data_IF_193306122144
#
_entry.id   IF_193306122144
#
_cell.length_a   1.000
_cell.length_b   1.000
_cell.length_c   1.000
_cell.angle_alpha   90.00
_cell.angle_beta   90.00
_cell.angle_gamma   90.00
#
_symmetry.space_group_name_H-M   'P 1'
#
loop_
_entity.id
_entity.type
_entity.pdbx_description
1 polymer ?
#
# COMPACT_ATOMS: atom_id res chain seq x y z
N UNK A 1 14.41 11.48 1.32
CA UNK A 1 14.43 10.12 1.03
C UNK A 1 14.47 9.75 -0.50
N UNK A 2 14.28 10.29 -1.56
CA UNK A 2 14.73 10.13 -3.23
C UNK A 2 14.99 11.52 -3.88
N UNK A 3 14.63 12.60 -2.63
CA UNK A 3 15.10 13.95 -3.75
C UNK A 3 14.78 14.48 -5.23
N UNK A 4 13.60 13.52 -5.03
CA UNK A 4 12.37 14.09 -6.57
C UNK A 4 11.77 15.28 -6.30
N UNK A 5 11.52 16.45 -7.15
CA UNK A 5 11.12 17.22 -6.89
C UNK A 5 9.62 16.68 -8.07
N UNK A 6 8.65 17.13 -7.57
CA UNK A 6 7.25 17.09 -7.50
C UNK A 6 6.77 17.90 -9.21
N UNK A 7 7.61 18.56 -9.61
CA UNK A 7 7.58 19.04 -11.10
C UNK A 7 7.49 18.05 -11.73
N UNK A 8 8.22 16.76 -11.66
CA UNK A 8 8.73 15.83 -12.54
C UNK A 8 7.75 14.56 -12.38
N UNK A 9 6.27 15.18 -11.35
CA UNK A 9 5.58 13.60 -11.21
C UNK A 9 4.39 14.11 -11.82
N UNK A 10 3.74 13.41 -12.39
CA UNK A 10 2.12 13.37 -13.13
C UNK A 10 1.85 11.90 -12.70
N UNK A 11 0.47 12.16 -12.20
CA UNK A 11 -0.86 11.28 -11.30
C UNK A 11 -2.27 10.72 -12.62
N UNK A 12 -1.91 9.42 -12.80
CA UNK A 12 -2.85 8.77 -13.57
C UNK A 12 -4.16 8.84 -12.83
N UNK A 13 -5.45 9.66 -12.27
CA UNK A 13 -6.51 9.09 -11.71
C UNK A 13 -7.23 8.10 -12.43
N UNK A 14 -7.36 7.42 -13.92
CA UNK A 14 -7.60 6.30 -14.18
C UNK A 14 -7.02 4.98 -13.73
N UNK A 15 -6.07 5.14 -13.45
CA UNK A 15 -4.86 3.71 -12.48
C UNK A 15 -5.32 3.72 -11.66
N UNK A 16 -5.46 5.06 -10.95
CA UNK A 16 -5.94 5.29 -9.58
C UNK A 16 -7.46 4.19 -9.63
N UNK A 17 -8.45 4.52 -10.02
CA UNK A 17 -10.03 4.40 -10.54
C UNK A 17 -9.65 2.85 -10.08
N UNK A 18 -8.61 2.27 -11.10
CA UNK A 18 -9.19 1.03 -10.97
C UNK A 18 -8.21 0.21 -10.54
N UNK A 19 -7.03 0.60 -9.67
CA UNK A 19 -6.84 0.19 -8.14
C UNK A 19 -7.80 0.08 -7.57
N UNK A 20 -8.40 1.26 -6.96
CA UNK A 20 -9.24 1.29 -6.11
C UNK A 20 -10.77 0.17 -6.21
N UNK A 21 -10.91 0.18 -7.80
CA UNK A 21 -12.02 -0.94 -7.70
C UNK A 21 -11.61 -2.30 -7.88
N UNK A 22 -10.06 -2.71 -8.07
CA UNK A 22 -9.34 -4.35 -7.81
C UNK A 22 -9.63 -4.17 -6.09
N UNK A 23 -9.58 -3.30 -5.46
CA UNK A 23 -9.13 -3.58 -4.30
C UNK A 23 -10.71 -3.82 -3.38
N UNK A 24 -11.84 -2.88 -3.93
CA UNK A 24 -13.14 -3.22 -3.88
C UNK A 24 -13.41 -4.39 -3.45
N UNK A 25 -13.52 -5.14 -4.78
CA UNK A 25 -13.77 -6.45 -5.06
C UNK A 25 -12.92 -7.45 -4.40
N UNK A 26 -11.42 -7.25 -4.12
CA UNK A 26 -10.88 -8.21 -2.94
C UNK A 26 -11.60 -7.70 -1.52
N UNK A 27 -11.64 -6.94 -1.14
CA UNK A 27 -12.17 -6.74 0.29
C UNK A 27 -13.60 -7.29 -0.06
N UNK A 28 -14.45 -7.30 -0.76
CA UNK A 28 -15.63 -8.17 -0.63
C UNK A 28 -15.52 -9.41 -1.23
N UNK A 29 -14.67 -9.64 -1.72
CA UNK A 29 -14.64 -11.36 -1.67
C UNK A 29 -14.24 -11.77 -0.26
N UNK A 30 -13.09 -11.47 0.27
CA UNK A 30 -12.64 -11.75 2.07
C UNK A 30 -13.71 -11.43 2.45
N UNK A 31 -14.55 -10.40 2.60
CA UNK A 31 -15.90 -10.59 3.47
C UNK A 31 -16.24 -11.24 3.61
N UNK A 32 -16.72 -11.64 1.87
CA UNK A 32 -17.83 -13.23 2.11
C UNK A 32 -17.62 -14.19 1.94
N UNK A 33 -16.22 -14.44 2.37
CA UNK A 33 -15.76 -15.83 2.80
C UNK A 33 -15.17 -16.12 4.38
N UNK A 34 -15.43 -14.94 4.92
CA UNK A 34 -15.29 -15.44 6.31
C UNK A 34 -16.76 -15.07 7.58
N UNK A 35 -16.18 -16.20 8.40
CA UNK A 35 -17.61 -15.97 9.24
C UNK A 35 -17.80 -14.79 10.06
N UNK A 36 -19.16 -14.18 10.49
CA UNK A 36 -19.81 -13.52 11.40
C UNK A 36 -18.94 -13.38 12.68
N UNK A 37 -18.21 -14.23 12.81
CA UNK A 37 -17.40 -14.53 13.96
C UNK A 37 -16.02 -14.14 14.35
N UNK A 38 -15.54 -14.04 12.88
CA UNK A 38 -13.71 -13.90 12.76
C UNK A 38 -13.77 -12.32 11.46
N UNK A 39 -13.75 -11.21 12.34
CA UNK A 39 -13.90 -9.76 11.54
C UNK A 39 -12.36 -9.64 10.73
N UNK A 40 -12.75 -9.14 9.76
CA UNK A 40 -11.00 -8.46 8.89
C UNK A 40 -10.36 -7.77 9.66
N UNK A 41 -9.38 -7.69 9.77
CA UNK A 41 -8.16 -6.99 10.63
C UNK A 41 -7.97 -5.75 10.35
N UNK A 42 -8.03 -4.69 10.05
CA UNK A 42 -7.82 -3.12 9.69
C UNK A 42 -6.71 -3.74 9.13
N UNK A 43 -5.57 -3.91 9.38
CA UNK A 43 -3.90 -4.17 8.66
C UNK A 43 -4.08 -5.18 7.45
N UNK A 44 -5.13 -6.54 7.28
CA UNK A 44 -5.62 -7.16 6.10
C UNK A 44 -6.24 -5.98 4.92
N UNK A 45 -6.89 -5.05 5.62
CA UNK A 45 -7.50 -4.10 4.65
C UNK A 45 -6.79 -3.26 4.38
N UNK A 46 -5.52 -2.51 4.97
CA UNK A 46 -4.74 -2.23 5.03
C UNK A 46 -3.77 -3.05 3.55
N UNK A 47 -3.74 -4.02 3.95
CA UNK A 47 -3.03 -4.78 2.72
C UNK A 47 -3.15 -4.99 1.38
N UNK A 48 -4.16 -5.32 1.89
CA UNK A 48 -5.08 -5.45 0.42
C UNK A 48 -5.20 -3.92 -0.67
N UNK A 49 -5.22 -2.62 0.48
CA UNK A 49 -5.22 -1.28 -0.56
C UNK A 49 -3.40 -1.26 -0.92
N UNK A 50 -2.45 -1.46 0.13
CA UNK A 50 -1.34 -1.12 -0.64
C UNK A 50 -0.72 -1.99 -1.62
N UNK A 51 -1.01 -3.32 -1.62
CA UNK A 51 -1.04 -4.18 -2.28
C UNK A 51 -1.89 -4.06 -4.05
N UNK A 52 -2.77 -3.65 -4.00
CA UNK A 52 -3.44 -3.00 -4.81
C UNK A 52 -2.97 -1.93 -5.85
N UNK A 53 -2.81 -0.75 -4.55
CA UNK A 53 -1.99 0.75 -5.25
C UNK A 53 -0.90 0.51 -5.95
N UNK A 54 -0.27 -0.42 -4.91
CA UNK A 54 1.44 -0.78 -5.42
C UNK A 54 1.51 -1.43 -7.08
N UNK A 55 0.37 -2.10 -7.43
CA UNK A 55 0.49 -2.77 -8.81
C UNK A 55 0.02 -2.20 -10.08
N UNK A 56 -0.63 -0.52 -9.86
CA UNK A 56 -0.68 0.14 -10.87
C UNK A 56 -0.03 1.23 -10.87
N UNK A 57 0.13 1.73 -12.44
CA UNK A 57 1.15 2.83 -12.84
C UNK A 57 0.43 4.14 -12.51
N UNK A 58 -0.03 4.28 -11.20
CA UNK A 58 -0.67 5.73 -10.49
C UNK A 58 0.37 7.15 -10.76
N UNK A 59 1.66 6.36 -10.32
CA UNK A 59 2.84 7.85 -10.26
C UNK A 59 3.89 7.80 -11.79
N UNK A 60 3.69 8.18 -12.65
CA UNK A 60 4.21 8.39 -13.57
C UNK A 60 5.24 9.66 -13.36
N UNK A 61 6.10 9.31 -14.14
CA UNK A 61 7.91 10.18 -14.04
C UNK A 61 7.80 10.87 -15.38
N UNK A 62 8.03 12.28 -15.88
CA UNK A 62 8.80 13.09 -17.38
C UNK A 62 10.01 12.65 -17.30
N UNK A 63 10.57 13.19 -18.42
CA UNK A 63 11.91 12.57 -19.14
C UNK A 63 12.58 12.92 -18.42
N UNK A 64 12.83 13.88 -17.40
CA UNK A 64 13.98 14.97 -16.46
C UNK A 64 13.72 13.79 -15.10
N UNK A 65 12.92 13.25 -14.85
CA UNK A 65 12.67 12.22 -13.64
C UNK A 65 13.25 11.15 -13.76
N UNK A 66 13.76 10.64 -15.08
CA UNK A 66 14.12 9.15 -15.44
C UNK A 66 15.54 8.67 -15.07
N UNK A 67 16.55 9.49 -14.29
CA UNK A 67 17.36 9.37 -14.08
C UNK A 67 17.81 9.19 -12.89
N UNK A 68 16.42 9.05 -12.13
CA UNK A 68 16.68 8.88 -10.53
C UNK A 68 16.67 6.88 -10.48
N UNK A 69 17.54 6.50 -9.63
CA UNK A 69 17.98 5.60 -8.81
C UNK A 69 16.46 4.47 -8.50
N UNK A 70 15.54 5.45 -7.98
CA UNK A 70 14.74 4.91 -6.88
C UNK A 70 13.21 5.14 -7.71
N UNK A 71 13.42 5.55 -9.04
CA UNK A 71 11.52 5.21 -9.83
C UNK A 71 10.97 4.10 -9.83
N UNK A 72 11.78 3.23 -9.56
CA UNK A 72 11.43 1.51 -9.38
C UNK A 72 10.72 1.26 -7.98
N UNK A 73 10.50 1.97 -6.81
CA UNK A 73 10.10 1.48 -5.59
C UNK A 73 9.17 3.02 -5.51
N UNK A 74 8.98 4.22 -6.44
CA UNK A 74 8.17 5.41 -5.74
C UNK A 74 6.82 4.78 -5.54
N UNK A 75 6.02 4.38 -6.47
CA UNK A 75 4.60 3.62 -6.32
C UNK A 75 4.25 2.90 -5.13
N UNK A 76 5.33 2.01 -4.78
CA UNK A 76 5.31 1.13 -3.95
C UNK A 76 5.70 1.79 -2.62
N UNK A 77 6.39 2.81 -2.61
CA UNK A 77 6.11 3.81 -1.35
C UNK A 77 5.08 4.60 -1.08
N UNK A 78 4.16 4.90 -2.18
CA UNK A 78 3.63 5.86 -1.93
C UNK A 78 2.23 5.28 -1.81
N UNK A 79 1.72 3.91 -1.93
CA UNK A 79 0.90 3.16 -1.82
C UNK A 79 1.28 2.63 -0.52
N UNK A 80 2.51 2.19 0.67
CA UNK A 80 2.79 2.22 1.41
C UNK A 80 2.71 3.07 2.68
N UNK A 81 3.13 4.24 2.13
CA UNK A 81 2.78 5.34 3.08
C UNK A 81 1.30 6.38 3.12
N UNK A 82 0.92 6.08 1.69
CA UNK A 82 -0.92 6.42 2.04
C UNK A 82 -1.39 5.75 2.51
N UNK A 83 -1.18 4.25 2.71
CA UNK A 83 -1.59 3.37 3.96
C UNK A 83 -1.79 3.40 4.97
N UNK A 84 -0.26 3.22 5.24
CA UNK A 84 0.31 4.00 6.25
C UNK A 84 -0.70 4.79 7.20
N UNK A 85 -0.71 6.02 6.20
CA UNK A 85 -1.67 7.40 7.31
C UNK A 85 -2.91 6.90 7.57
N UNK A 86 -3.59 6.58 6.59
CA UNK A 86 -5.05 6.07 6.67
C UNK A 86 -5.83 4.83 8.17
N UNK A 87 -4.81 3.68 8.04
CA UNK A 87 -5.24 2.64 8.49
C UNK A 87 -4.32 2.29 9.72
N UNK A 88 -3.17 3.07 9.69
CA UNK A 88 -2.28 2.24 10.86
C UNK A 88 -1.91 3.66 12.11
N UNK A 89 -2.42 3.84 12.91
CA UNK A 89 -2.04 5.37 13.54
C UNK A 89 -0.74 4.82 14.85
N UNK A 90 -0.17 3.84 15.01
CA UNK A 90 1.43 3.37 15.05
C UNK A 90 2.35 4.09 14.43
N UNK A 91 3.07 4.11 15.04
CA UNK A 91 4.85 4.50 14.40
C UNK A 91 5.10 3.06 13.74
N UNK A 92 4.89 2.89 12.11
CA UNK A 92 6.05 2.10 11.57
C UNK A 92 7.36 2.69 11.24
N UNK A 93 8.45 1.76 11.84
CA UNK A 93 9.35 2.32 11.52
C UNK A 93 10.24 2.47 10.19
N UNK A 94 10.80 3.69 9.77
CA UNK A 94 10.74 3.96 7.58
C UNK A 94 11.56 2.47 7.29
N UNK A 95 12.26 1.76 7.87
CA UNK A 95 13.20 0.84 7.19
C UNK A 95 12.58 0.10 6.83
N UNK A 96 11.20 -0.42 7.29
CA UNK A 96 10.45 -1.35 7.77
C UNK A 96 9.16 -1.29 6.89
N UNK A 97 8.78 0.25 6.52
CA UNK A 97 8.33 0.74 5.01
C UNK A 97 9.02 0.91 4.01
N UNK A 98 10.45 0.92 3.96
CA UNK A 98 10.93 0.46 2.40
C UNK A 98 11.06 -0.74 2.51
N UNK A 99 11.60 -2.06 3.83
CA UNK A 99 11.35 -3.12 3.07
C UNK A 99 10.36 -4.00 2.45
N UNK A 100 8.70 -3.33 3.21
CA UNK A 100 7.52 -3.57 2.55
C UNK A 100 7.66 -2.91 1.37
N UNK A 101 7.86 -1.43 1.12
CA UNK A 101 8.02 -1.38 -0.74
C UNK A 101 8.71 -1.86 -1.43
N UNK A 102 10.07 -2.91 -0.70
CA UNK A 102 10.86 -3.37 -1.95
C UNK A 102 10.34 -4.59 -2.44
N UNK A 103 9.70 -5.58 -1.21
CA UNK A 103 9.48 -6.50 -1.15
C UNK A 103 7.91 -6.69 -2.31
N UNK A 104 7.29 -5.63 -2.04
CA UNK A 104 6.45 -5.36 -3.18
C UNK A 104 6.79 -5.15 -4.61
N UNK A 105 7.80 -4.37 -4.64
CA UNK A 105 8.33 -3.89 -6.40
C UNK A 105 8.73 -5.21 -6.78
N UNK A 106 9.23 -6.17 -5.87
CA UNK A 106 10.08 -7.52 -6.50
C UNK A 106 8.93 -8.61 -6.49
N UNK A 107 7.46 -8.55 -5.79
CA UNK A 107 6.79 -9.32 -6.15
C UNK A 107 6.78 -10.77 -4.73
N UNK A 108 7.66 -9.97 -3.79
CA UNK A 108 8.30 -11.17 -3.06
C UNK A 108 6.77 -10.96 -1.57
N UNK A 109 6.20 -9.98 -2.03
CA UNK A 109 5.30 -10.02 -0.63
C UNK A 109 3.87 -9.56 -1.42
N UNK A 110 2.60 -9.85 -1.32
CA UNK A 110 1.49 -10.50 -1.61
C UNK A 110 0.84 -9.38 -1.09
N UNK A 111 -1.03 -9.55 -0.85
CA UNK A 111 -1.98 -8.95 -0.17
C UNK A 111 -1.72 -9.40 0.91
N UNK A 112 -1.27 -10.73 1.95
CA UNK A 112 -1.33 -11.37 2.91
C UNK A 112 -0.31 -11.11 3.58
N UNK A 113 0.83 -11.12 3.03
CA UNK A 113 1.84 -10.30 3.74
C UNK A 113 2.10 -9.00 3.61
N UNK A 114 1.18 -8.19 3.14
CA UNK A 114 0.88 -6.98 3.73
C UNK A 114 0.38 -6.48 4.34
N UNK A 115 -0.88 -7.38 4.28
CA UNK A 115 -1.78 -7.42 5.74
C UNK A 115 -1.67 -7.70 6.84
N UNK A 116 -0.31 -8.94 7.56
CA UNK A 116 0.26 -9.13 8.44
C UNK A 116 1.37 -8.07 8.65
N UNK A 117 1.84 -7.37 7.79
CA UNK A 117 2.90 -6.18 8.15
C UNK A 117 1.96 -5.07 8.73
N UNK A 118 1.10 -4.62 8.21
CA UNK A 118 0.00 -3.66 8.86
C UNK A 118 -0.29 -4.32 10.47
N UNK A 119 -0.78 -4.97 10.32
CA UNK A 119 -1.44 -6.06 10.89
C UNK A 119 -0.25 -6.11 12.98
N UNK A 120 0.96 -6.27 12.11
CA UNK A 120 1.85 -6.34 13.01
C UNK A 120 2.54 -4.79 14.11
N UNK A 121 1.77 -3.98 12.94
CA UNK A 121 1.93 -2.23 13.76
C UNK A 121 0.51 -1.61 14.27
N UNK A 122 -0.57 -2.06 13.84
CA UNK A 122 -1.82 -1.57 14.04
C UNK A 122 -2.12 -2.30 14.78
N UNK A 123 -1.26 -2.15 16.48
CA UNK A 123 -1.28 -2.18 17.78
C UNK A 123 -2.41 -1.73 18.63
N UNK A 124 -3.44 -0.63 18.37
CA UNK A 124 -4.23 -0.16 19.11
C UNK A 124 -5.70 -0.45 18.35
N UNK A 125 -6.10 -1.50 17.51
CA UNK A 125 -7.51 -1.59 17.09
C UNK A 125 -7.90 -2.88 18.20
N UNK A 126 -7.36 -3.36 18.76
CA UNK A 126 -7.53 -4.88 19.22
C UNK A 126 -8.18 -4.60 20.92
N UNK A 127 -7.94 -3.39 21.84
CA UNK A 127 -8.25 -2.97 22.79
C UNK A 127 -9.58 -1.88 23.05
N UNK A 128 -10.42 -1.28 22.25
CA UNK A 128 -11.27 -0.90 22.06
C UNK A 128 -12.51 -0.90 21.95
N UNK A 129 -12.37 -1.97 22.30
CA UNK A 129 -14.53 -2.90 22.22
C UNK A 129 -14.71 -3.89 23.29
#
# INVERSE_FOLDING_TARGET
>A
MFGMPLKHLEYSNQELGLAVAEAEIDLRAMLARRSKTHGITPGKIAGVLAFRLSRFKIVHFNAEGWDNPNLHLIQEMAAVFLVKRLFVRGAIPEISVLELSYQLSRRHANQETAGLFFNAFAKDAQHAA
#
